data_IF_308285218085
#
_entry.id   IF_308285218085
#
_cell.length_a   1.000
_cell.length_b   1.000
_cell.length_c   1.000
_cell.angle_alpha   90.00
_cell.angle_beta   90.00
_cell.angle_gamma   90.00
#
_symmetry.space_group_name_H-M   'P 1'
#
loop_
_entity.id
_entity.type
_entity.pdbx_description
1 polymer ?
#
# COMPACT_ATOMS: atom_id res chain seq x y z
N UNK A 1 11.78 -8.01 -15.14
CA UNK A 1 11.00 -7.94 -13.53
C UNK A 1 11.85 -6.88 -12.89
N UNK A 2 10.99 -5.76 -12.95
CA UNK A 2 11.73 -4.42 -11.92
C UNK A 2 12.23 -4.45 -10.33
N UNK A 3 13.31 -4.02 -10.02
CA UNK A 3 13.71 -3.78 -8.82
C UNK A 3 12.38 -3.65 -7.43
N UNK A 4 11.69 -2.34 -8.51
CA UNK A 4 10.62 -1.88 -8.04
C UNK A 4 9.64 -3.09 -7.59
N UNK A 5 8.79 -3.50 -8.44
CA UNK A 5 7.93 -5.27 -8.34
C UNK A 5 8.90 -6.14 -7.20
N UNK A 6 10.01 -6.13 -7.21
CA UNK A 6 10.61 -6.96 -6.02
C UNK A 6 10.39 -6.15 -5.05
N UNK A 7 11.00 -5.10 -4.26
CA UNK A 7 10.00 -4.60 -3.18
C UNK A 7 8.77 -4.18 -2.76
N UNK A 8 7.92 -3.68 -3.50
CA UNK A 8 6.74 -3.75 -3.34
C UNK A 8 6.51 -5.41 -3.04
N UNK A 9 6.58 -6.58 -3.71
CA UNK A 9 6.15 -7.89 -3.10
C UNK A 9 6.75 -7.98 -1.79
N UNK A 10 7.75 -7.35 -1.15
CA UNK A 10 8.72 -7.52 -0.07
C UNK A 10 7.86 -6.74 0.96
N UNK A 11 7.32 -5.38 0.90
CA UNK A 11 6.88 -4.20 1.72
C UNK A 11 5.34 -5.34 1.97
N UNK A 12 4.45 -5.68 0.98
CA UNK A 12 3.50 -6.46 0.82
C UNK A 12 3.22 -7.80 1.86
N UNK A 13 4.65 -8.78 1.28
CA UNK A 13 4.59 -10.29 2.26
C UNK A 13 4.46 -9.92 3.69
N UNK A 14 5.39 -9.04 4.11
CA UNK A 14 6.00 -8.31 5.59
C UNK A 14 4.71 -8.10 6.33
N UNK A 15 3.77 -6.72 5.34
CA UNK A 15 2.74 -6.70 6.17
C UNK A 15 1.63 -7.47 6.31
N UNK A 16 1.60 -8.06 5.22
CA UNK A 16 0.25 -9.45 5.59
C UNK A 16 0.89 -10.28 6.64
N UNK A 17 2.01 -11.13 6.70
CA UNK A 17 2.76 -11.92 8.06
C UNK A 17 2.37 -10.97 8.97
N UNK A 18 3.17 -9.57 9.20
CA UNK A 18 2.78 -9.01 10.85
C UNK A 18 1.37 -8.79 10.69
N UNK A 19 0.21 -8.49 9.99
CA UNK A 19 -1.14 -8.45 10.19
C UNK A 19 -1.66 -10.02 10.67
N UNK A 20 -1.40 -10.81 9.82
CA UNK A 20 -1.73 -12.28 10.11
C UNK A 20 -1.61 -13.22 11.24
N UNK A 21 -0.49 -12.92 11.95
CA UNK A 21 0.00 -13.14 13.18
C UNK A 21 -0.09 -12.55 14.02
N UNK A 22 -1.06 -11.30 13.89
CA UNK A 22 -1.23 -10.47 14.97
C UNK A 22 -0.48 -9.46 15.77
N UNK A 23 0.55 -9.77 15.46
CA UNK A 23 1.97 -9.63 16.57
C UNK A 23 1.85 -7.77 16.73
N UNK A 24 1.51 -7.00 15.80
CA UNK A 24 1.57 -5.67 15.51
C UNK A 24 -0.35 -5.29 15.97
N UNK A 25 -0.54 -4.01 15.85
CA UNK A 25 -2.28 -3.42 15.57
C UNK A 25 -2.15 -3.37 14.35
N UNK A 26 -3.18 -4.30 13.77
CA UNK A 26 -3.33 -4.12 12.39
C UNK A 26 -3.52 -2.90 11.08
N UNK A 27 -4.02 -1.90 11.95
CA UNK A 27 -4.04 -0.36 11.31
C UNK A 27 -2.59 0.19 11.37
N UNK A 28 -1.51 -0.09 12.55
CA UNK A 28 -0.25 0.67 12.43
C UNK A 28 0.40 -0.08 11.17
N UNK A 29 0.29 -1.32 11.29
CA UNK A 29 0.88 -1.89 9.94
C UNK A 29 -0.03 -1.80 9.02
N UNK A 30 -0.58 -1.42 8.56
CA UNK A 30 -1.94 -1.27 7.21
C UNK A 30 -1.03 0.55 6.79
N UNK A 31 -1.25 1.44 8.25
CA UNK A 31 -0.48 2.70 8.25
C UNK A 31 0.88 2.39 7.35
N UNK A 32 1.75 1.99 8.19
CA UNK A 32 3.26 1.59 7.79
C UNK A 32 3.45 1.09 6.23
N UNK A 33 2.74 0.39 6.18
CA UNK A 33 2.80 -0.56 4.95
C UNK A 33 2.52 0.40 3.39
N UNK A 34 1.23 1.18 4.00
CA UNK A 34 0.96 2.38 3.02
C UNK A 34 2.02 3.26 2.76
N UNK A 35 2.42 3.53 4.20
CA UNK A 35 3.59 4.98 3.35
C UNK A 35 4.87 3.97 3.11
N UNK A 36 5.26 3.12 3.08
CA UNK A 36 6.71 2.57 3.01
C UNK A 36 6.33 2.60 1.14
N UNK A 37 4.86 1.81 0.64
CA UNK A 37 5.01 1.95 -0.98
C UNK A 37 4.74 3.39 -1.02
N UNK A 38 4.20 4.13 -0.89
CA UNK A 38 4.48 5.62 -1.21
C UNK A 38 5.82 5.88 -1.15
N UNK A 39 7.05 5.49 0.09
CA UNK A 39 8.71 6.22 -0.19
C UNK A 39 9.11 5.51 -1.17
N UNK A 40 9.28 4.45 -1.44
CA UNK A 40 9.53 3.09 -2.81
C UNK A 40 9.35 3.95 -3.82
N UNK A 41 8.09 4.72 -4.06
CA UNK A 41 7.55 5.08 -5.19
C UNK A 41 6.85 3.87 -5.94
N UNK A 42 6.62 2.79 -6.10
CA UNK A 42 5.42 1.44 -5.76
C UNK A 42 4.36 2.26 -6.25
N UNK A 43 3.85 3.37 -5.42
CA UNK A 43 2.45 3.87 -5.90
C UNK A 43 2.82 5.45 -5.95
N UNK A 44 2.09 6.15 -6.76
CA UNK A 44 2.34 7.72 -7.21
C UNK A 44 0.92 8.32 -6.79
N UNK A 45 0.88 9.76 -5.62
CA UNK A 45 -0.23 10.22 -5.07
C UNK A 45 -0.87 10.04 -6.28
N UNK A 46 -1.39 10.55 -7.19
CA UNK A 46 -1.99 10.66 -8.54
C UNK A 46 -2.59 9.49 -8.73
N UNK A 47 -2.01 7.68 -8.60
CA UNK A 47 -2.57 6.45 -9.15
C UNK A 47 -2.92 6.10 -7.91
N UNK A 48 -2.88 6.67 -6.40
CA UNK A 48 -3.24 6.24 -5.29
C UNK A 48 -4.60 6.45 -4.76
N UNK A 49 -5.36 7.52 -5.60
CA UNK A 49 -6.76 8.29 -5.33
C UNK A 49 -7.02 8.91 -6.64
N UNK A 50 -6.70 8.03 -8.13
CA UNK A 50 -7.69 8.78 -9.28
C UNK A 50 -6.86 7.65 -10.32
N UNK A 51 -8.16 6.91 -10.70
CA UNK A 51 -8.04 6.04 -11.72
C UNK A 51 -9.00 6.66 -12.93
N UNK A 52 -8.79 7.47 -13.57
CA UNK A 52 -9.76 7.95 -15.04
C UNK A 52 -9.96 6.98 -15.67
N UNK A 53 -9.08 5.98 -15.93
CA UNK A 53 -9.75 4.84 -16.88
C UNK A 53 -11.33 3.82 -16.08
N UNK A 54 -10.30 3.40 -14.72
CA UNK A 54 -11.51 2.81 -14.23
C UNK A 54 -13.00 3.76 -13.41
N UNK A 55 -12.70 4.76 -13.51
CA UNK A 55 -13.72 5.77 -12.54
C UNK A 55 -13.80 5.77 -11.13
N UNK A 56 -12.88 5.18 -10.76
CA UNK A 56 -13.11 5.08 -9.50
C UNK A 56 -12.28 6.56 -8.36
N UNK A 57 -12.90 7.02 -7.69
CA UNK A 57 -12.65 7.62 -6.90
C UNK A 57 -12.12 7.71 -5.46
N UNK A 58 -11.19 6.98 -4.77
CA UNK A 58 -10.56 6.60 -3.39
C UNK A 58 -10.83 7.41 -2.35
N UNK A 59 -10.97 8.64 -2.76
CA UNK A 59 -11.32 9.67 -1.96
C UNK A 59 -12.59 9.13 -0.70
N UNK A 60 -13.23 8.80 -1.55
CA UNK A 60 -14.82 8.61 -0.84
C UNK A 60 -14.34 7.26 0.62
N UNK A 61 -13.19 6.73 0.17
CA UNK A 61 -13.13 5.99 1.73
C UNK A 61 -12.41 6.92 3.03
N UNK A 62 -12.14 8.01 2.20
CA UNK A 62 -11.47 8.77 3.60
C UNK A 62 -12.60 10.22 3.74
N UNK A 63 -14.25 9.97 3.10
CA UNK A 63 -14.68 10.80 3.77
C UNK A 63 -16.21 10.65 4.76
#
# INVERSE_FOLDING_TARGET
>A
MTLLAWAAVAVFTIAYVLIATEWFHRVAVALGGATLMFLIGATDAGHAFFDEHAGIDWNVIFL
#
